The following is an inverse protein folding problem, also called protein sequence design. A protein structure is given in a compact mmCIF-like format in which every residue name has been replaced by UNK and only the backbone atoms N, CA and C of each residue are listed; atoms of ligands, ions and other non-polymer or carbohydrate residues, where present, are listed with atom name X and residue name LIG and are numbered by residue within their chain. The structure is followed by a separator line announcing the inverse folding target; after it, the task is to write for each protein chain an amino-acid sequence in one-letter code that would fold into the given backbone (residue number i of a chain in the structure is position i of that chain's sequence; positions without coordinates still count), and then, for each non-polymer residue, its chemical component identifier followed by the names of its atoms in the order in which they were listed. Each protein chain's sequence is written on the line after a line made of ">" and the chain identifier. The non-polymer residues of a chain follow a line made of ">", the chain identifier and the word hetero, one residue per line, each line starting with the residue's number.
data_IF_510875301826
#
_entry.id   IF_510875301826
#
_cell.length_a   1.000
_cell.length_b   1.000
_cell.length_c   1.000
_cell.angle_alpha   90.00
_cell.angle_beta   90.00
_cell.angle_gamma   90.00
#
_symmetry.space_group_name_H-M   'P 1'
#
loop_
_entity.id
_entity.type
_entity.pdbx_description
1 polymer ?
#
# COMPACT_ATOMS: atom_id res chain seq x y z
N UNK A 1 -6.33 11.41 17.76
CA UNK A 1 -7.49 11.28 17.17
C UNK A 1 -7.80 12.58 15.92
N UNK A 2 -8.17 11.76 14.61
CA UNK A 2 -8.38 12.78 13.94
C UNK A 2 -9.36 14.14 13.51
N UNK A 3 -8.63 14.80 13.81
CA UNK A 3 -9.80 16.38 13.49
C UNK A 3 -9.69 16.62 12.04
N UNK A 4 -11.20 16.65 11.74
CA UNK A 4 -11.67 16.77 9.92
C UNK A 4 -10.16 18.46 9.84
N UNK A 5 -10.46 19.00 10.58
CA UNK A 5 -9.98 20.75 10.16
C UNK A 5 -8.39 20.35 10.25
N UNK A 6 -7.76 19.84 10.85
CA UNK A 6 -6.40 19.19 10.99
C UNK A 6 -5.76 18.53 9.96
N UNK A 7 -6.83 17.64 9.48
CA UNK A 7 -6.28 17.07 8.04
C UNK A 7 -6.32 17.70 7.20
N UNK A 8 -7.30 18.77 7.00
CA UNK A 8 -7.63 19.95 6.06
C UNK A 8 -6.09 20.35 5.59
N UNK A 9 -5.93 20.96 7.02
CA UNK A 9 -4.41 21.90 7.09
C UNK A 9 -3.30 20.95 6.44
N UNK A 10 -3.14 19.77 7.15
CA UNK A 10 -2.40 18.65 6.68
C UNK A 10 -2.50 18.53 5.02
N UNK A 11 -3.34 18.22 4.29
CA UNK A 11 -3.55 17.76 3.04
C UNK A 11 -2.95 18.74 2.10
N UNK A 12 -3.17 20.71 2.77
CA UNK A 12 -3.30 21.92 1.93
C UNK A 12 -1.06 21.66 1.87
N UNK A 13 -0.66 21.07 2.30
CA UNK A 13 0.99 20.98 2.94
C UNK A 13 1.77 19.54 2.57
N UNK A 14 1.00 18.72 1.53
CA UNK A 14 1.29 17.63 1.30
C UNK A 14 2.49 17.13 1.14
N UNK A 15 3.41 17.76 0.96
CA UNK A 15 5.24 17.66 1.03
C UNK A 15 5.52 17.77 2.75
N UNK A 16 4.51 17.98 3.44
CA UNK A 16 4.70 17.80 5.11
C UNK A 16 4.46 16.73 5.48
N UNK A 17 3.07 16.09 4.75
CA UNK A 17 2.29 15.36 5.44
C UNK A 17 3.08 13.84 5.25
N UNK A 18 3.18 13.58 6.66
CA UNK A 18 3.83 12.02 7.07
C UNK A 18 2.86 10.61 7.07
N UNK A 19 1.69 11.09 7.02
CA UNK A 19 0.74 10.29 7.99
C UNK A 19 -0.21 10.63 8.38
N UNK A 20 -1.61 9.22 8.86
CA UNK A 20 -3.27 10.19 9.34
C UNK A 20 -2.88 8.74 10.27
N UNK A 21 -3.33 9.48 11.67
CA UNK A 21 -3.76 8.97 12.85
C UNK A 21 -5.11 8.52 12.82
N UNK A 22 -5.91 7.40 12.54
CA UNK A 22 -7.52 6.91 12.88
C UNK A 22 -8.05 7.15 13.92
N UNK A 23 -9.07 7.19 13.86
CA UNK A 23 -9.80 7.43 15.35
C UNK A 23 -9.35 6.12 16.15
N UNK A 24 -9.47 5.02 15.67
CA UNK A 24 -9.22 3.83 16.56
C UNK A 24 -7.18 3.50 16.77
N UNK A 25 -7.02 4.69 16.92
CA UNK A 25 -5.10 4.32 17.02
C UNK A 25 -4.62 4.09 15.86
N UNK A 26 -5.15 3.60 14.96
CA UNK A 26 -4.60 2.62 14.22
C UNK A 26 -3.80 3.54 13.01
N UNK A 27 -2.74 3.70 12.51
CA UNK A 27 -2.33 4.50 11.31
C UNK A 27 -1.82 4.36 10.23
N UNK A 28 -1.99 5.11 8.96
CA UNK A 28 -1.41 5.12 8.22
C UNK A 28 -0.07 5.83 7.36
N UNK A 29 1.13 5.61 7.36
CA UNK A 29 1.92 6.34 7.46
C UNK A 29 2.89 6.59 6.13
N UNK A 30 3.60 7.81 5.43
CA UNK A 30 3.54 7.87 4.13
C UNK A 30 5.65 8.14 4.28
N UNK A 31 6.01 7.25 3.83
CA UNK A 31 7.13 7.73 3.22
C UNK A 31 8.06 6.71 1.92
N UNK A 32 9.44 7.03 2.14
CA UNK A 32 9.93 6.81 0.85
C UNK A 32 10.51 5.01 0.79
N UNK A 33 10.62 4.24 1.41
CA UNK A 33 10.66 2.70 1.27
C UNK A 33 10.19 2.07 2.98
N UNK A 34 9.07 1.78 2.98
CA UNK A 34 8.08 1.29 1.77
C UNK A 34 7.10 2.92 2.14
N UNK A 35 6.67 2.85 0.39
CA UNK A 35 5.42 3.63 0.75
C UNK A 35 4.56 4.07 1.69
N UNK A 36 4.22 2.96 1.89
CA UNK A 36 2.76 3.29 2.68
C UNK A 36 3.58 2.06 3.73
N UNK A 37 3.11 2.64 4.65
CA UNK A 37 2.72 1.58 6.05
C UNK A 37 1.70 1.44 7.07
N UNK A 38 1.08 0.35 7.42
CA UNK A 38 -0.18 0.26 8.02
C UNK A 38 0.52 -0.12 9.39
N UNK A 39 -0.16 0.64 10.51
CA UNK A 39 0.63 0.28 11.37
C UNK A 39 -1.04 0.13 12.46
N UNK A 40 -1.02 -1.33 13.28
CA UNK A 40 -2.02 -1.20 14.44
C UNK A 40 -2.43 -0.17 15.53
N UNK A 41 -2.77 -0.39 16.86
CA UNK A 41 -3.09 1.03 17.48
C UNK A 41 -2.00 0.28 18.54
N UNK A 42 -1.27 -0.70 18.39
CA UNK A 42 0.20 -0.76 19.08
C UNK A 42 1.39 -0.58 18.29
N UNK A 43 1.44 0.06 17.49
CA UNK A 43 2.49 0.64 16.45
C UNK A 43 3.19 -0.22 16.27
N UNK A 44 2.60 -1.46 15.81
CA UNK A 44 3.20 -2.49 14.99
C UNK A 44 2.76 -2.49 13.76
N UNK A 45 3.84 -2.35 12.48
CA UNK A 45 3.56 -2.66 11.02
C UNK A 45 2.70 -3.46 10.84
N UNK A 46 1.47 -3.60 10.45
CA UNK A 46 0.60 -4.89 9.97
C UNK A 46 0.58 -4.91 8.74
N UNK A 47 0.76 -4.18 7.55
CA UNK A 47 1.04 -3.76 6.14
C UNK A 47 2.07 -2.85 5.79
N UNK A 48 2.04 -3.15 4.33
CA UNK A 48 2.80 -2.65 3.58
C UNK A 48 2.84 -2.51 2.23
N UNK A 49 2.75 -1.43 1.40
CA UNK A 49 2.09 -0.96 0.13
C UNK A 49 3.08 0.16 -0.67
N UNK A 50 3.39 -0.88 -1.80
CA UNK A 50 4.33 -0.40 -2.93
C UNK A 50 3.71 -0.05 -4.22
N UNK A 51 3.43 1.42 -4.21
CA UNK A 51 2.88 2.05 -5.40
C UNK A 51 3.97 2.42 -6.80
N UNK A 52 3.68 1.58 -7.70
CA UNK A 52 4.75 1.61 -8.95
C UNK A 52 3.64 2.40 -10.02
N UNK A 53 3.92 3.81 -10.57
CA UNK A 53 3.12 4.52 -11.15
C UNK A 53 3.78 4.43 -12.75
N UNK A 54 4.89 3.95 -12.82
CA UNK A 54 5.21 3.56 -14.30
C UNK A 54 4.27 3.40 -15.15
N UNK A 55 4.17 3.74 -16.58
CA UNK A 55 3.06 2.62 -16.84
C UNK A 55 3.72 2.36 -18.53
N UNK A 56 5.10 1.97 -18.41
CA UNK A 56 5.98 1.67 -19.84
C UNK A 56 6.03 0.17 -19.35
N UNK A 57 5.33 -0.79 -20.07
CA UNK A 57 5.79 -1.79 -19.57
C UNK A 57 7.20 -2.96 -19.73
N UNK A 58 8.09 -1.88 -20.66
CA UNK A 58 9.36 -2.24 -20.59
C UNK A 58 10.12 -2.64 -19.27
N UNK A 59 9.44 -1.44 -18.61
CA UNK A 59 9.92 -1.41 -17.27
C UNK A 59 9.14 -2.14 -16.23
N UNK A 60 8.10 -2.89 -16.53
CA UNK A 60 7.14 -3.47 -15.74
C UNK A 60 8.04 -4.25 -14.75
N UNK A 61 8.52 -5.36 -15.16
CA UNK A 61 9.40 -6.24 -14.46
C UNK A 61 10.30 -5.84 -13.10
N UNK A 62 11.34 -4.55 -13.97
CA UNK A 62 11.73 -4.37 -12.71
C UNK A 62 11.59 -3.31 -11.66
N UNK A 63 10.52 -2.70 -12.41
CA UNK A 63 9.30 -2.09 -11.00
C UNK A 63 8.91 -3.06 -9.87
N UNK A 64 8.26 -4.61 -10.26
CA UNK A 64 8.20 -5.51 -9.67
C UNK A 64 9.32 -5.94 -9.03
N UNK A 65 10.06 -6.09 -9.35
CA UNK A 65 11.39 -6.17 -8.53
C UNK A 65 11.59 -5.45 -7.21
N UNK A 66 12.09 -3.99 -7.89
CA UNK A 66 12.14 -3.37 -6.56
C UNK A 66 10.67 -3.02 -5.71
N UNK A 67 9.50 -3.50 -6.11
CA UNK A 67 8.88 -3.95 -5.03
C UNK A 67 8.94 -4.83 -4.09
N UNK A 68 9.18 -5.74 -4.89
CA UNK A 68 9.63 -7.90 -4.45
C UNK A 68 10.73 -6.88 -3.18
N UNK A 69 11.78 -6.52 -3.05
CA UNK A 69 13.01 -6.42 -2.70
C UNK A 69 12.53 -5.37 -0.85
N UNK A 70 12.02 -4.45 -1.83
CA UNK A 70 10.83 -3.79 -0.04
C UNK A 70 9.83 -4.51 0.64
N UNK A 71 9.28 -5.81 0.00
CA UNK A 71 8.42 -6.45 0.61
C UNK A 71 8.95 -7.30 1.88
N UNK A 72 10.59 -7.49 0.72
CA UNK A 72 11.09 -8.85 1.61
C UNK A 72 12.19 -8.25 2.49
N UNK A 73 12.28 -7.01 2.64
CA UNK A 73 12.71 -6.25 3.74
C UNK A 73 11.52 -6.32 4.96
N UNK A 74 10.12 -6.07 4.54
CA UNK A 74 9.19 -5.58 5.62
C UNK A 74 8.71 -7.13 6.20
N UNK A 75 9.20 -8.33 5.44
CA UNK A 75 8.88 -9.66 6.11
C UNK A 75 9.73 -10.28 7.09
N UNK A 76 10.68 -9.49 6.81
CA UNK A 76 11.98 -9.87 7.23
C UNK A 76 11.98 -9.30 8.84
N UNK A 77 11.79 -8.53 9.18
CA UNK A 77 11.02 -7.56 10.31
C UNK A 77 10.02 -8.21 11.32
N UNK A 78 8.94 -8.42 10.03
CA UNK A 78 7.70 -8.87 10.70
C UNK A 78 7.03 -10.17 9.76
N UNK A 79 7.58 -11.09 9.64
CA UNK A 79 6.84 -12.39 8.59
C UNK A 79 5.10 -12.13 8.68
N UNK A 80 4.03 -11.91 9.39
CA UNK A 80 2.94 -11.87 9.27
C UNK A 80 2.40 -10.74 8.45
N UNK A 81 3.14 -9.33 8.00
CA UNK A 81 3.42 -8.65 7.39
C UNK A 81 2.12 -8.74 6.18
N UNK A 82 0.99 -8.00 6.01
CA UNK A 82 0.64 -8.25 4.25
C UNK A 82 1.55 -6.94 3.48
N UNK A 83 1.69 -7.86 2.27
CA UNK A 83 2.21 -6.84 1.29
C UNK A 83 1.25 -6.51 0.39
N UNK A 84 1.17 -5.15 -0.22
CA UNK A 84 0.24 -4.99 -1.34
C UNK A 84 1.30 -4.44 -2.45
N UNK A 85 0.69 -4.63 -3.16
CA UNK A 85 1.48 -3.94 -4.67
C UNK A 85 0.43 -3.05 -5.77
N UNK A 86 0.56 -1.76 -6.12
CA UNK A 86 0.17 -1.20 -6.35
C UNK A 86 0.41 -0.55 -7.42
N UNK A 87 0.61 -1.20 -8.67
CA UNK A 87 1.17 -0.87 -9.96
C UNK A 87 0.33 -0.54 -11.32
N UNK A 88 0.30 0.51 -12.12
CA UNK A 88 -0.53 0.93 -12.94
C UNK A 88 -0.37 0.31 -14.31
N UNK A 89 0.81 -0.85 -14.27
CA UNK A 89 1.05 -1.61 -15.49
C UNK A 89 1.65 -3.05 -15.18
N UNK A 90 1.30 -4.00 -15.25
CA UNK A 90 1.08 -5.39 -14.80
C UNK A 90 1.16 -6.12 -16.30
N UNK A 91 1.93 -6.35 -16.66
CA UNK A 91 2.29 -7.09 -17.65
C UNK A 91 1.79 -9.14 -17.55
N UNK A 92 1.22 -9.65 -18.03
CA UNK A 92 1.01 -10.60 -18.28
C UNK A 92 2.35 -11.82 -17.61
N UNK A 93 3.51 -11.31 -17.97
CA UNK A 93 4.70 -12.09 -17.16
C UNK A 93 5.00 -11.60 -15.76
N UNK A 94 4.53 -10.51 -15.29
CA UNK A 94 4.82 -9.76 -14.26
C UNK A 94 3.69 -10.60 -13.07
N UNK A 95 1.94 -10.92 -14.18
CA UNK A 95 1.05 -11.14 -13.43
C UNK A 95 1.34 -12.88 -13.28
N UNK A 96 2.15 -13.26 -13.74
CA UNK A 96 2.46 -14.64 -13.84
C UNK A 96 3.42 -15.11 -12.33
N UNK A 97 4.39 -14.15 -12.15
CA UNK A 97 5.21 -14.23 -11.61
C UNK A 97 4.31 -13.98 -9.75
N UNK A 98 3.64 -12.98 -9.74
CA UNK A 98 3.11 -13.03 -8.98
C UNK A 98 2.25 -14.09 -8.32
N UNK A 99 1.53 -14.66 -9.14
CA UNK A 99 0.46 -15.40 -8.72
C UNK A 99 1.28 -16.53 -8.36
N UNK A 100 2.94 -16.45 -8.15
CA UNK A 100 3.55 -17.98 -7.74
C UNK A 100 4.44 -17.43 -6.44
N UNK A 101 4.36 -15.98 -6.61
CA UNK A 101 5.64 -15.38 -5.40
C UNK A 101 4.46 -15.02 -3.93
N UNK A 102 4.79 -15.72 -3.24
CA UNK A 102 4.61 -16.04 -1.81
C UNK A 102 4.86 -14.70 -1.15
N UNK A 103 5.51 -13.47 -1.97
CA UNK A 103 6.30 -12.31 -0.95
C UNK A 103 4.86 -11.56 -1.29
N UNK A 104 4.49 -11.99 -2.09
CA UNK A 104 3.49 -10.38 -2.44
C UNK A 104 2.26 -10.92 -2.07
N UNK A 105 1.30 -10.54 -0.94
CA UNK A 105 -0.08 -10.80 -0.63
C UNK A 105 -1.28 -10.45 -1.28
N UNK A 106 -1.36 -9.33 -1.91
CA UNK A 106 -2.17 -8.95 -2.96
C UNK A 106 -1.46 -7.98 -4.18
N UNK A 107 -2.47 -8.01 -4.78
CA UNK A 107 -2.23 -6.70 -6.14
C UNK A 107 -2.72 -5.82 -7.10
N UNK A 108 -3.17 -4.54 -7.28
CA UNK A 108 -3.92 -4.18 -7.75
C UNK A 108 -3.47 -3.45 -8.79
N UNK A 109 -4.67 -3.20 -9.54
CA UNK A 109 -4.33 -1.73 -10.85
C UNK A 109 -4.26 -0.66 -10.81
N UNK A 110 -3.47 0.44 -10.41
CA UNK A 110 -3.69 1.62 -10.08
C UNK A 110 -4.59 2.27 -10.94
N UNK A 111 -4.39 2.25 -12.16
CA UNK A 111 -5.73 2.64 -12.77
C UNK A 111 -6.99 2.46 -12.46
N UNK A 112 -7.45 0.97 -12.22
CA UNK A 112 -8.53 0.62 -12.00
C UNK A 112 -9.09 0.90 -10.33
N UNK A 113 -8.07 1.01 -9.68
CA UNK A 113 -8.36 1.86 -8.22
C UNK A 113 -8.79 3.38 -8.49
N UNK A 114 -8.16 4.22 -9.48
CA UNK A 114 -8.52 5.41 -9.60
C UNK A 114 -10.19 5.79 -10.69
N UNK A 115 -10.48 4.52 -10.97
CA UNK A 115 -11.93 4.87 -11.60
C UNK A 115 -13.29 4.58 -10.80
N UNK A 116 -13.97 5.69 -10.83
CA UNK A 116 -15.38 5.52 -10.58
C UNK A 116 -16.22 4.12 -10.50
N UNK A 117 -16.63 3.81 -8.78
CA UNK A 117 -16.90 2.52 -8.73
C UNK A 117 -16.57 1.31 -9.21
N UNK A 118 -15.12 1.21 -9.27
CA UNK A 118 -13.90 0.31 -9.65
C UNK A 118 -14.61 -0.62 -8.81
N UNK A 119 -14.67 -2.13 -9.06
CA UNK A 119 -14.55 -2.89 -7.77
C UNK A 119 -13.28 -3.73 -7.19
N UNK A 120 -12.11 -2.78 -7.92
CA UNK A 120 -10.65 -3.07 -7.41
C UNK A 120 -10.62 -1.98 -6.26
N UNK A 121 -11.03 -0.82 -6.70
CA UNK A 121 -11.11 0.10 -5.65
C UNK A 121 -11.66 -0.49 -4.06
N UNK A 122 -12.45 -1.09 -3.79
CA UNK A 122 -14.23 -1.57 -3.27
C UNK A 122 -12.71 -2.85 -2.45
N UNK A 123 -12.58 -3.63 -3.32
CA UNK A 123 -11.18 -4.74 -2.84
C UNK A 123 -10.51 -4.37 -2.06
N UNK A 124 -9.70 -2.94 -2.80
CA UNK A 124 -8.43 -2.26 -1.97
C UNK A 124 -8.80 -1.61 -0.79
N UNK A 125 -9.21 -1.13 -0.74
CA UNK A 125 -9.74 -0.27 0.58
C UNK A 125 -10.65 -1.43 1.40
N UNK A 126 -11.21 -2.74 1.44
CA UNK A 126 -11.44 -3.66 2.59
C UNK A 126 -10.36 -4.70 2.70
N UNK A 127 -8.64 -4.41 1.62
CA UNK A 127 -8.04 -5.23 1.88
C UNK A 127 -7.09 -4.05 2.99
N UNK A 128 -7.01 -2.82 2.77
CA UNK A 128 -6.49 -1.67 3.91
C UNK A 128 -6.75 -2.14 5.22
N UNK A 129 -8.31 -1.84 5.09
CA UNK A 129 -9.25 -1.36 6.48
C UNK A 129 -9.33 -2.66 7.06
N UNK A 130 -9.48 -3.68 6.56
CA UNK A 130 -9.18 -5.06 7.01
C UNK A 130 -7.70 -5.69 8.55
N UNK A 131 -6.89 -4.51 7.82
CA UNK A 131 -5.87 -4.52 8.88
C UNK A 131 -5.48 -3.60 9.90
N UNK A 132 -6.86 -2.80 9.54
CA UNK A 132 -6.55 -1.54 10.98
C UNK A 132 -7.83 -1.78 11.60
N UNK A 133 -8.48 -2.86 12.20
CA UNK A 133 -9.74 -2.84 12.88
C UNK A 133 -9.68 -1.73 13.59
N UNK A 134 -10.80 -1.38 14.21
CA UNK A 134 -11.36 -0.50 15.59
C UNK A 134 -11.34 -2.11 16.56
N UNK A 135 -11.15 -1.46 17.99
CA UNK A 135 -10.67 -2.24 18.80
C UNK A 135 -12.12 -2.31 19.47
#
# INVERSE_FOLDING_TARGET
>A
MNNPDRLEEQIGNIECYRGVMLANHTSILFSNEPDISLLNNQGTTVGIIEVKGGADPAGALERYGAAKKSFEEGLRRNSDVRTILVASCITSEVDNRIKTDSTISAYFNLTEILSENSRQYDQFVQEVFSLLPAE
#
